data_IF_737451663398
#
_entry.id   IF_737451663398
#
_cell.length_a   1.000
_cell.length_b   1.000
_cell.length_c   1.000
_cell.angle_alpha   90.00
_cell.angle_beta   90.00
_cell.angle_gamma   90.00
#
_symmetry.space_group_name_H-M   'P 1'
#
loop_
_entity.id
_entity.type
_entity.pdbx_description
1 polymer ?
#
# COMPACT_ATOMS: atom_id res chain seq x y z
N UNK A 1 16.49 -30.53 1.79
CA UNK A 1 17.05 -28.76 1.14
C UNK A 1 15.98 -28.42 0.28
N UNK A 2 16.03 -26.72 1.26
CA UNK A 2 15.01 -25.82 1.05
C UNK A 2 15.72 -25.54 0.03
N UNK A 3 15.07 -25.20 -1.33
CA UNK A 3 15.20 -24.40 -2.64
C UNK A 3 15.35 -22.80 -1.79
N UNK A 4 16.91 -21.71 -2.25
CA UNK A 4 16.55 -20.57 -2.50
C UNK A 4 15.46 -19.65 -2.62
N UNK A 5 14.46 -19.04 -1.49
CA UNK A 5 13.68 -18.35 -2.04
C UNK A 5 14.11 -17.10 -2.47
N UNK A 6 13.72 -17.06 -3.99
CA UNK A 6 14.16 -15.21 -4.69
C UNK A 6 13.10 -14.61 -3.71
N UNK A 7 13.79 -13.30 -3.12
CA UNK A 7 13.48 -11.94 -2.41
C UNK A 7 13.32 -11.15 -3.44
N UNK A 8 12.00 -10.53 -3.74
CA UNK A 8 11.65 -9.26 -4.32
C UNK A 8 12.19 -8.10 -3.51
N UNK A 9 12.87 -6.87 -3.66
CA UNK A 9 12.57 -5.73 -3.26
C UNK A 9 12.53 -4.46 -3.89
N UNK A 10 12.33 -3.23 -3.56
CA UNK A 10 11.71 -1.92 -3.56
C UNK A 10 12.80 -1.15 -3.59
N UNK A 11 13.21 -0.45 -4.11
CA UNK A 11 14.04 0.90 -4.09
C UNK A 11 13.11 2.50 -2.87
N UNK A 12 13.17 2.48 -2.16
CA UNK A 12 12.81 3.51 -1.25
C UNK A 12 14.21 4.13 -0.63
N UNK A 13 14.35 6.00 -0.90
CA UNK A 13 15.44 6.78 -0.39
C UNK A 13 16.46 6.32 -1.01
N UNK A 14 16.37 5.08 -2.39
CA UNK A 14 18.25 4.96 -1.86
C UNK A 14 18.15 3.82 -2.04
N UNK A 15 17.75 3.02 -1.04
CA UNK A 15 17.63 1.85 0.05
C UNK A 15 17.10 0.67 -0.90
N UNK A 16 18.11 -0.82 -1.24
CA UNK A 16 16.84 -1.93 -1.10
C UNK A 16 16.35 -2.17 0.16
N UNK A 17 14.93 -2.19 -0.53
CA UNK A 17 14.08 -2.60 1.31
C UNK A 17 13.33 -4.38 0.61
N UNK A 18 13.92 -5.00 1.15
CA UNK A 18 12.86 -6.46 1.17
C UNK A 18 11.41 -6.37 1.28
N UNK A 19 10.54 -6.69 0.07
CA UNK A 19 8.99 -6.45 -0.04
C UNK A 19 8.60 -7.03 1.32
N UNK A 20 8.84 -8.04 1.79
CA UNK A 20 8.38 -8.25 3.47
C UNK A 20 8.48 -7.11 4.20
N UNK A 21 9.17 -5.72 3.82
CA UNK A 21 8.94 -4.83 4.69
C UNK A 21 8.40 -3.45 4.09
N UNK A 22 7.60 -4.09 2.93
CA UNK A 22 7.15 -2.95 2.75
C UNK A 22 5.45 -3.18 2.44
N UNK A 23 5.00 -2.03 2.55
CA UNK A 23 3.57 -1.94 2.61
C UNK A 23 2.66 -0.97 1.00
N UNK A 24 2.05 -1.31 0.48
CA UNK A 24 1.30 -0.29 -0.18
C UNK A 24 0.30 0.60 0.69
N UNK A 25 0.24 1.86 0.47
CA UNK A 25 -0.15 2.93 1.23
C UNK A 25 -1.14 3.56 0.41
N UNK A 26 -2.40 3.57 0.90
CA UNK A 26 -3.95 4.23 0.07
C UNK A 26 -3.81 5.51 0.56
N UNK A 27 -3.56 6.86 -0.02
CA UNK A 27 -3.52 8.38 0.24
C UNK A 27 -4.33 8.76 -0.20
N UNK A 28 -4.79 9.32 0.74
CA UNK A 28 -6.26 10.30 0.43
C UNK A 28 -5.70 11.33 0.07
N UNK A 29 -6.71 12.29 -0.60
CA UNK A 29 -6.58 13.47 -1.56
C UNK A 29 -6.00 14.82 -0.68
N UNK A 30 -5.87 14.43 0.84
CA UNK A 30 -5.37 15.25 1.63
C UNK A 30 -3.93 15.33 2.19
N UNK A 31 -3.71 14.32 1.71
CA UNK A 31 -1.99 13.55 1.85
C UNK A 31 -2.20 12.64 2.88
N UNK A 32 -3.14 11.92 3.99
CA UNK A 32 -3.43 11.33 4.64
C UNK A 32 -3.59 9.52 3.84
N UNK A 33 -2.67 8.63 5.07
CA UNK A 33 -2.65 7.45 4.84
C UNK A 33 -3.63 6.87 5.54
N UNK A 34 -4.90 6.33 4.56
CA UNK A 34 -6.45 5.97 4.39
C UNK A 34 -6.50 4.10 4.71
N UNK A 35 -5.25 3.90 4.45
CA UNK A 35 -5.28 2.13 4.20
C UNK A 35 -3.95 2.12 4.01
N UNK A 36 -3.63 0.39 4.40
CA UNK A 36 -2.29 -0.29 4.26
C UNK A 36 -2.69 -1.35 4.19
N UNK A 37 -1.96 -2.06 2.93
CA UNK A 37 -1.50 -3.48 2.73
C UNK A 37 0.14 -3.69 2.48
N UNK A 38 0.29 -5.47 2.75
CA UNK A 38 1.58 -5.70 3.15
C UNK A 38 1.76 -5.72 1.23
N UNK A 39 3.26 -6.20 1.20
CA UNK A 39 3.75 -6.10 -0.71
C UNK A 39 3.84 -8.18 -0.35
N UNK A 40 4.22 -8.05 0.78
CA UNK A 40 4.99 -9.83 0.55
C UNK A 40 4.31 -10.29 1.79
N UNK A 41 3.51 -11.24 2.16
CA UNK A 41 3.21 -12.17 2.65
C UNK A 41 3.04 -13.67 2.40
N UNK A 42 4.26 -13.86 1.95
CA UNK A 42 4.13 -15.71 1.80
C UNK A 42 3.89 -16.03 1.12
N UNK A 43 2.59 -16.10 0.94
CA UNK A 43 1.41 -16.61 -0.29
C UNK A 43 0.73 -15.62 -0.88
N UNK A 44 0.94 -14.04 -0.76
CA UNK A 44 -0.04 -12.71 -1.25
C UNK A 44 1.84 -12.09 -1.63
N UNK A 45 1.55 -11.77 -2.66
CA UNK A 45 2.60 -10.92 -3.42
C UNK A 45 1.61 -9.66 -4.50
N UNK A 46 1.91 -8.35 -3.83
CA UNK A 46 1.44 -7.31 -4.81
C UNK A 46 2.79 -6.30 -5.51
N UNK A 47 3.02 -7.16 -6.36
CA UNK A 47 3.93 -6.04 -6.49
C UNK A 47 4.08 -5.34 -7.85
N UNK A 48 2.95 -5.15 -7.97
CA UNK A 48 2.65 -3.85 -8.78
C UNK A 48 1.41 -2.65 -8.32
N UNK A 49 1.56 -1.45 -8.67
CA UNK A 49 -0.13 -0.69 -8.07
C UNK A 49 -1.08 -0.97 -8.57
N UNK A 50 -1.35 -2.05 -9.69
CA UNK A 50 -2.62 -2.44 -10.54
C UNK A 50 -3.03 -3.60 -9.28
N UNK A 51 -2.33 -4.48 -8.96
CA UNK A 51 -2.50 -5.68 -8.18
C UNK A 51 -2.63 -4.94 -6.61
N UNK A 52 -2.12 -4.02 -5.86
CA UNK A 52 -2.27 -3.35 -4.92
C UNK A 52 -3.87 -2.57 -4.97
N UNK A 53 -4.10 -1.80 -6.18
CA UNK A 53 -5.48 -1.36 -6.29
C UNK A 53 -6.41 -2.56 -6.14
N UNK A 54 -6.04 -3.82 -6.88
CA UNK A 54 -6.98 -4.81 -7.30
C UNK A 54 -7.59 -5.55 -5.59
N UNK A 55 -6.48 -4.96 -4.41
CA UNK A 55 -6.58 -5.73 -3.07
C UNK A 55 -7.62 -4.40 -2.29
N UNK A 56 -7.39 -3.11 -2.33
CA UNK A 56 -7.99 -2.35 -1.64
C UNK A 56 -9.10 -2.25 -2.29
N UNK A 57 -9.67 -2.33 -3.51
CA UNK A 57 -10.68 -2.12 -4.20
C UNK A 57 -10.85 -3.15 -5.19
N UNK A 58 -11.50 -4.17 -4.77
CA UNK A 58 -11.89 -5.59 -5.72
C UNK A 58 -12.88 -5.58 -6.70
N UNK A 59 -13.39 -3.98 -6.35
CA UNK A 59 -14.80 -3.98 -7.50
C UNK A 59 -14.17 -2.50 -8.58
N UNK A 60 -14.00 -3.01 -9.75
CA UNK A 60 -13.42 -1.57 -10.81
C UNK A 60 -14.49 -0.40 -10.69
N UNK A 61 -15.66 -0.38 -10.20
CA UNK A 61 -16.26 1.01 -10.03
C UNK A 61 -15.57 1.98 -8.91
N UNK A 62 -15.68 0.86 -8.00
CA UNK A 62 -15.11 1.09 -6.50
C UNK A 62 -14.13 2.12 -6.58
N UNK A 63 -12.48 1.24 -7.31
CA UNK A 63 -11.60 1.82 -7.97
C UNK A 63 -11.55 3.30 -8.72
N UNK A 64 -12.00 3.29 -9.53
CA UNK A 64 -12.17 4.24 -10.57
C UNK A 64 -12.84 5.19 -9.43
N UNK A 65 -13.82 5.43 -9.30
CA UNK A 65 -14.57 6.38 -8.04
C UNK A 65 -13.16 6.89 -7.17
N UNK A 66 -12.56 6.63 -6.30
CA UNK A 66 -11.58 6.58 -5.51
C UNK A 66 -10.61 7.35 -6.29
N UNK A 67 -10.01 6.75 -7.40
CA UNK A 67 -8.87 7.89 -8.43
C UNK A 67 -10.12 8.95 -8.97
N UNK A 68 -10.94 8.60 -9.01
CA UNK A 68 -11.77 9.99 -9.65
C UNK A 68 -11.72 11.00 -8.53
N UNK A 69 -11.97 10.76 -6.97
CA UNK A 69 -11.53 11.39 -5.66
C UNK A 69 -10.13 11.96 -5.84
N UNK A 70 -9.13 11.41 -6.00
CA UNK A 70 -8.30 11.97 -6.17
C UNK A 70 -6.89 11.29 -4.94
N UNK A 71 -7.63 9.65 -4.56
CA UNK A 71 -6.88 8.77 -3.78
C UNK A 71 -5.76 8.27 -4.62
N UNK A 72 -4.59 8.07 -4.26
CA UNK A 72 -3.71 7.19 -4.85
C UNK A 72 -2.93 5.80 -3.70
N UNK A 73 -1.98 5.40 -4.79
CA UNK A 73 -1.13 4.32 -3.69
C UNK A 73 0.28 5.08 -4.10
N UNK A 74 1.07 4.14 -2.90
CA UNK A 74 2.47 4.37 -3.01
C UNK A 74 3.27 3.40 -2.02
N UNK A 75 4.37 2.81 -2.60
CA UNK A 75 4.40 1.66 -1.61
C UNK A 75 5.75 2.55 -0.38
N UNK A 76 5.90 2.13 0.29
CA UNK A 76 6.35 2.47 1.70
C UNK A 76 7.12 1.42 2.02
N UNK A 77 8.09 1.57 3.66
CA UNK A 77 7.98 0.97 4.46
C UNK A 77 6.76 0.84 5.66
N UNK A 78 6.60 -0.32 5.95
CA UNK A 78 5.58 -0.84 6.88
C UNK A 78 5.77 -0.34 8.25
N UNK A 79 6.80 0.43 9.17
CA UNK A 79 7.00 1.08 9.84
C UNK A 79 6.76 2.66 9.82
N UNK A 80 6.46 3.31 8.60
CA UNK A 80 6.62 4.46 8.56
C UNK A 80 4.76 4.47 7.96
N UNK A 81 4.33 3.41 7.18
CA UNK A 81 2.80 3.27 6.84
C UNK A 81 2.00 3.00 8.45
N UNK A 82 2.49 2.32 9.31
CA UNK A 82 1.36 2.08 10.50
C UNK A 82 1.78 3.08 11.27
N UNK A 83 2.77 4.08 11.39
CA UNK A 83 3.06 5.47 12.02
C UNK A 83 2.27 6.30 11.56
N UNK A 84 2.14 5.98 10.03
CA UNK A 84 0.86 7.39 9.67
C UNK A 84 -0.42 6.79 9.13
N UNK A 85 -0.80 5.94 9.45
CA UNK A 85 -2.32 5.38 9.37
C UNK A 85 -2.78 5.72 10.56
N UNK A 86 -2.16 5.21 11.60
CA UNK A 86 -2.46 6.07 13.38
C UNK A 86 -2.79 7.66 13.64
N UNK A 87 -2.34 8.19 12.65
CA UNK A 87 -2.58 10.14 12.51
C UNK A 87 -4.39 9.96 12.24
N UNK A 88 -4.64 10.74 13.29
CA UNK A 88 -6.17 11.68 13.04
C UNK A 88 -6.26 12.25 11.75
N UNK A 89 -7.04 11.71 10.85
CA UNK A 89 -7.35 12.96 9.84
C UNK A 89 -8.37 13.55 9.89
N UNK A 90 -7.91 14.92 8.78
CA UNK A 90 -8.86 15.76 9.34
C UNK A 90 -10.02 16.14 8.25
N UNK A 91 -10.08 15.12 6.80
CA UNK A 91 -10.93 14.98 5.98
C UNK A 91 -12.42 14.85 6.36
N UNK A 92 -13.37 15.26 6.13
CA UNK A 92 -14.92 14.86 6.55
C UNK A 92 -15.03 13.89 5.71
N UNK A 93 -15.64 12.88 5.98
CA UNK A 93 -16.61 11.96 5.49
C UNK A 93 -15.86 10.75 4.49
N UNK A 94 -15.13 9.75 5.17
CA UNK A 94 -14.98 8.76 4.90
C UNK A 94 -14.53 7.87 6.26
N UNK A 95 -15.37 7.65 7.54
CA UNK A 95 -14.90 6.56 8.56
C UNK A 95 -14.58 5.70 8.17
N UNK A 96 -13.59 5.07 9.09
CA UNK A 96 -12.84 3.84 9.27
C UNK A 96 -13.77 2.74 9.09
#
# INVERSE_FOLDING_TARGET
MMAPRLVASFELDGEQVPAAECDWQLIAPCGCVSGLTVVDHGDLFLGTEEQAWREFEPLARDRKRLIAKGYTLAIGRCSDGVAAFGRKCTHKGVNP
#
